data_IF_489899326760
#
_entry.id   IF_489899326760
#
_cell.length_a   1.000
_cell.length_b   1.000
_cell.length_c   1.000
_cell.angle_alpha   90.00
_cell.angle_beta   90.00
_cell.angle_gamma   90.00
#
_symmetry.space_group_name_H-M   'P 1'
#
loop_
_entity.id
_entity.type
_entity.pdbx_description
1 polymer ?
#
# COMPACT_ATOMS: atom_id res chain seq x y z
N UNK A 1 -17.74 -24.01 -9.40
CA UNK A 1 -17.92 -21.93 -8.79
C UNK A 1 -16.60 -21.39 -8.27
N UNK A 2 -16.23 -20.34 -8.69
CA UNK A 2 -15.31 -20.19 -8.71
C UNK A 2 -14.75 -18.51 -7.80
N UNK A 3 -14.42 -18.46 -6.69
CA UNK A 3 -13.86 -17.22 -6.01
C UNK A 3 -12.45 -16.68 -6.56
N UNK A 4 -12.34 -15.73 -6.57
CA UNK A 4 -10.66 -14.87 -7.31
C UNK A 4 -9.97 -13.99 -6.04
N UNK A 5 -9.02 -14.24 -5.41
CA UNK A 5 -8.64 -13.64 -4.56
C UNK A 5 -8.38 -12.87 -5.34
N UNK A 6 -8.38 -11.27 -3.92
CA UNK A 6 -7.86 -9.88 -4.62
C UNK A 6 -6.71 -9.30 -3.87
N UNK A 7 -6.38 -10.21 -2.94
CA UNK A 7 -5.34 -9.84 -2.34
C UNK A 7 -5.54 -9.29 -1.17
N UNK A 8 -4.49 -9.40 -0.25
CA UNK A 8 -4.60 -8.68 1.20
C UNK A 8 -5.03 -7.12 1.43
N UNK A 9 -6.34 -6.60 1.91
CA UNK A 9 -6.64 -5.06 2.62
C UNK A 9 -6.30 -5.13 3.63
N UNK A 10 -6.64 -3.96 4.83
CA UNK A 10 -6.44 -3.69 5.33
C UNK A 10 -7.85 -2.48 6.19
N UNK A 11 -9.20 -2.86 7.05
CA UNK A 11 -9.88 -2.37 6.83
C UNK A 11 -10.07 -2.07 8.58
N UNK A 12 -9.96 -0.44 9.19
CA UNK A 12 -9.62 -0.21 10.52
C UNK A 12 -8.97 -1.34 11.41
N UNK A 13 -7.60 -1.24 10.58
CA UNK A 13 -6.55 -1.60 11.32
C UNK A 13 -6.53 -3.26 10.82
N UNK A 14 -7.53 -3.89 10.81
CA UNK A 14 -7.67 -5.39 10.20
C UNK A 14 -7.54 -5.83 9.05
N UNK A 15 -6.29 -6.95 8.75
CA UNK A 15 -6.14 -7.72 7.61
C UNK A 15 -6.99 -8.62 7.37
N UNK A 16 -7.32 -8.69 6.15
CA UNK A 16 -8.45 -9.37 5.41
C UNK A 16 -7.89 -9.82 4.03
N UNK A 17 -8.46 -11.36 3.62
CA UNK A 17 -8.33 -11.51 2.37
C UNK A 17 -9.60 -10.97 1.79
N UNK A 18 -9.69 -10.15 0.53
CA UNK A 18 -10.28 -10.14 -0.30
C UNK A 18 -10.61 -10.77 -1.44
N UNK A 19 -12.34 -11.31 -1.66
CA UNK A 19 -12.84 -11.98 -2.65
C UNK A 19 -13.73 -11.95 -3.58
N UNK A 20 -13.68 -11.93 -5.24
CA UNK A 20 -14.29 -11.93 -5.78
C UNK A 20 -15.16 -12.76 -6.81
N UNK A 21 -16.39 -12.67 -7.09
CA UNK A 21 -17.07 -13.54 -8.32
C UNK A 21 -17.97 -12.92 -8.51
N UNK A 22 -18.27 -13.50 -10.11
CA UNK A 22 -19.50 -13.21 -10.56
C UNK A 22 -20.66 -12.54 -10.18
N UNK A 23 -21.38 -12.12 -10.85
CA UNK A 23 -22.68 -12.48 -9.78
C UNK A 23 -22.88 -11.88 -8.48
N UNK A 24 -21.96 -12.08 -7.73
CA UNK A 24 -21.84 -11.73 -6.35
C UNK A 24 -21.03 -10.20 -5.75
N UNK A 25 -21.91 -10.30 -4.41
CA UNK A 25 -20.85 -9.05 -3.61
C UNK A 25 -19.54 -9.51 -3.36
N UNK A 26 -18.72 -8.73 -3.61
CA UNK A 26 -17.09 -9.02 -2.76
C UNK A 26 -16.96 -9.29 -1.63
N UNK A 27 -16.43 -10.05 -0.99
CA UNK A 27 -16.45 -10.50 0.34
C UNK A 27 -14.92 -10.74 1.04
N UNK A 28 -14.74 -10.37 2.48
CA UNK A 28 -13.58 -10.47 2.66
C UNK A 28 -13.24 -11.64 3.97
N UNK A 29 -12.24 -12.12 3.90
CA UNK A 29 -11.55 -13.24 5.18
C UNK A 29 -10.87 -12.67 6.08
N UNK A 30 -11.17 -12.32 7.06
CA UNK A 30 -10.54 -11.79 8.14
C UNK A 30 -9.15 -12.13 8.45
N UNK A 31 -7.92 -12.19 8.53
CA UNK A 31 -6.66 -12.64 8.64
C UNK A 31 -6.02 -11.88 10.64
N UNK A 32 -6.41 -13.24 11.36
CA UNK A 32 -5.32 -13.44 12.77
C UNK A 32 -4.40 -13.41 12.68
N UNK A 33 -3.68 -13.08 13.92
CA UNK A 33 -1.70 -13.70 14.01
C UNK A 33 -1.59 -15.09 14.23
N UNK A 34 -1.06 -16.12 13.76
CA UNK A 34 -0.81 -17.49 14.01
C UNK A 34 -1.97 -18.11 13.31
N UNK A 35 -3.11 -17.39 12.85
CA UNK A 35 -3.99 -18.53 11.32
C UNK A 35 -3.43 -19.34 11.28
N UNK A 36 -3.75 -20.54 10.89
CA UNK A 36 -3.49 -21.25 9.48
C UNK A 36 -4.43 -21.18 8.18
N UNK A 37 -3.77 -20.90 7.47
CA UNK A 37 -4.43 -20.69 5.97
C UNK A 37 -4.21 -21.95 5.11
N UNK A 38 -5.35 -22.52 4.46
CA UNK A 38 -5.18 -23.29 3.32
C UNK A 38 -5.52 -22.99 2.02
N UNK A 39 -4.98 -23.39 0.94
CA UNK A 39 -5.25 -22.32 -0.20
C UNK A 39 -5.59 -23.49 -1.44
N UNK A 40 -6.41 -23.99 -2.03
CA UNK A 40 -6.48 -24.89 -3.25
C UNK A 40 -6.58 -23.65 -4.30
N UNK A 41 -5.71 -23.42 -4.76
CA UNK A 41 -5.36 -22.90 -6.53
C UNK A 41 -6.13 -23.71 -7.58
N UNK A 42 -6.82 -23.12 -8.19
CA UNK A 42 -7.00 -23.92 -9.63
C UNK A 42 -6.25 -22.88 -10.83
N UNK A 43 -6.36 -24.02 -12.31
CA UNK A 43 -6.03 -23.05 -13.08
C UNK A 43 -5.18 -21.35 -13.07
N UNK A 44 -5.45 -20.64 -14.25
CA UNK A 44 -4.67 -19.36 -14.36
C UNK A 44 -4.66 -18.58 -13.64
N UNK A 45 -4.09 -17.49 -13.16
CA UNK A 45 -4.07 -16.18 -12.92
C UNK A 45 -4.86 -15.15 -13.88
N UNK A 46 -5.49 -14.63 -13.95
CA UNK A 46 -6.56 -13.56 -14.50
C UNK A 46 -6.51 -12.05 -13.98
N UNK A 47 -6.63 -11.53 -14.79
CA UNK A 47 -7.00 -10.02 -14.38
C UNK A 47 -8.07 -9.28 -13.98
N UNK A 48 -7.93 -9.12 -12.41
CA UNK A 48 -8.91 -8.68 -11.70
C UNK A 48 -9.47 -7.55 -12.41
N UNK A 49 -9.28 -6.85 -13.57
CA UNK A 49 -9.87 -5.49 -13.55
C UNK A 49 -8.72 -4.63 -12.98
N UNK A 50 -9.78 -3.19 -12.59
CA UNK A 50 -9.42 -1.65 -11.64
C UNK A 50 -10.62 -1.59 -10.56
N UNK A 51 -10.06 -1.26 -9.62
CA UNK A 51 -10.48 -0.89 -8.43
C UNK A 51 -10.66 0.62 -8.15
N UNK A 52 -11.55 1.46 -8.32
CA UNK A 52 -12.15 2.33 -7.97
C UNK A 52 -13.49 3.08 -7.10
N UNK A 53 -13.57 3.77 -6.25
CA UNK A 53 -14.21 4.63 -5.23
C UNK A 53 -15.32 3.48 -4.79
N UNK A 54 -14.36 2.33 -4.42
CA UNK A 54 -15.15 1.04 -3.47
C UNK A 54 -15.68 0.14 -4.63
N UNK A 55 -15.75 0.12 -5.79
CA UNK A 55 -16.17 -0.90 -6.83
C UNK A 55 -15.38 -1.09 -7.37
N UNK A 56 -15.18 -2.42 -7.69
CA UNK A 56 -14.31 -3.17 -8.62
C UNK A 56 -15.00 -3.09 -10.17
N UNK A 57 -14.40 -2.76 -11.30
CA UNK A 57 -14.77 -2.88 -12.78
C UNK A 57 -13.82 -4.36 -13.30
N UNK A 58 -14.46 -4.97 -13.69
CA UNK A 58 -13.80 -6.49 -14.45
C UNK A 58 -12.53 -6.40 -15.80
N UNK A 59 -11.83 -6.92 -15.95
CA UNK A 59 -10.88 -6.35 -17.08
C UNK A 59 -11.68 -7.11 -18.46
N UNK A 60 -11.71 -6.16 -19.16
CA UNK A 60 -13.02 -6.35 -20.22
C UNK A 60 -12.73 -8.12 -20.77
N UNK A 61 -11.29 -7.83 -21.05
CA UNK A 61 -10.52 -9.38 -21.95
C UNK A 61 -10.72 -10.47 -20.88
N UNK A 62 -10.45 -10.28 -19.47
CA UNK A 62 -10.10 -11.08 -18.94
C UNK A 62 -9.05 -12.46 -18.91
N UNK A 63 -7.68 -11.00 -19.25
CA UNK A 63 -6.37 -11.19 -19.59
C UNK A 63 -5.71 -12.46 -18.48
N UNK A 64 -4.77 -13.19 -18.88
CA UNK A 64 -3.91 -13.58 -18.33
C UNK A 64 -2.73 -13.03 -17.61
N UNK A 65 -2.41 -13.39 -16.63
CA UNK A 65 -1.05 -12.56 -16.04
C UNK A 65 -0.69 -13.45 -15.42
N UNK A 66 1.20 -12.90 -15.28
CA UNK A 66 1.98 -14.01 -15.35
C UNK A 66 1.94 -14.12 -13.63
N UNK A 67 2.55 -15.84 -13.28
CA UNK A 67 2.07 -16.15 -12.43
C UNK A 67 2.87 -15.54 -10.79
N UNK A 68 4.10 -14.91 -11.25
CA UNK A 68 5.06 -14.36 -10.31
C UNK A 68 4.64 -12.34 -10.85
N UNK A 69 3.86 -12.27 -11.05
CA UNK A 69 3.51 -10.21 -11.43
C UNK A 69 3.21 -10.47 -10.13
N UNK A 70 4.04 -9.19 -8.98
CA UNK A 70 3.47 -8.55 -7.43
C UNK A 70 2.52 -7.81 -8.04
N UNK A 71 1.54 -7.56 -8.84
CA UNK A 71 0.35 -7.37 -9.42
C UNK A 71 -0.62 -8.20 -10.11
N UNK A 72 -1.78 -7.79 -9.77
CA UNK A 72 -3.33 -8.69 -10.81
C UNK A 72 -3.83 -8.17 -11.71
N UNK A 73 -2.99 -7.24 -12.73
CA UNK A 73 -3.63 -6.54 -13.44
C UNK A 73 -2.80 -6.83 -14.88
N UNK A 74 -3.26 -6.66 -15.97
CA UNK A 74 -2.97 -6.52 -17.15
C UNK A 74 -2.07 -5.21 -17.59
N UNK A 75 -1.03 -5.03 -18.30
CA UNK A 75 -1.07 -3.60 -18.57
C UNK A 75 -1.84 -2.63 -18.96
N UNK A 76 -3.02 -2.85 -19.73
CA UNK A 76 -4.04 -1.58 -19.67
C UNK A 76 -4.59 -1.77 -18.53
N UNK A 77 -5.05 -2.54 -17.45
CA UNK A 77 -5.94 -1.91 -16.46
C UNK A 77 -4.85 -1.65 -15.53
N UNK A 78 -3.36 -1.71 -15.28
CA UNK A 78 -2.64 -1.05 -14.46
C UNK A 78 -2.30 -0.15 -14.92
N UNK A 79 -2.18 0.48 -16.24
CA UNK A 79 -2.01 2.03 -16.75
C UNK A 79 -3.20 2.31 -15.99
N UNK A 80 -4.45 1.98 -16.41
CA UNK A 80 -5.80 3.14 -16.12
C UNK A 80 -5.95 3.10 -14.45
N UNK A 81 -5.06 2.03 -13.47
CA UNK A 81 -5.40 2.21 -11.69
C UNK A 81 -3.92 3.68 -11.76
N UNK A 82 -3.20 3.16 -12.85
CA UNK A 82 -1.75 4.16 -12.24
C UNK A 82 -2.58 5.78 -12.63
N UNK A 83 -3.44 5.55 -13.53
CA UNK A 83 -3.09 7.25 -13.97
C UNK A 83 -4.54 8.42 -12.64
N UNK A 84 -4.89 7.89 -11.54
CA UNK A 84 -5.90 8.30 -10.45
C UNK A 84 -4.51 8.30 -9.32
N UNK A 85 -3.26 7.41 -8.97
CA UNK A 85 -2.22 7.39 -7.95
C UNK A 85 -1.72 8.63 -8.03
N UNK A 86 -1.67 9.00 -6.83
CA UNK A 86 -1.32 10.20 -6.46
C UNK A 86 0.26 9.93 -6.89
N UNK A 87 1.01 8.87 -6.99
CA UNK A 87 2.24 8.60 -7.20
C UNK A 87 2.52 8.55 -8.59
N UNK A 88 1.81 8.76 -9.60
CA UNK A 88 2.10 9.16 -11.12
C UNK A 88 2.15 10.97 -11.36
N UNK A 89 1.65 11.85 -10.16
CA UNK A 89 1.27 13.07 -10.29
C UNK A 89 0.13 13.72 -11.48
N UNK A 90 -0.49 13.12 -12.12
CA UNK A 90 -1.12 13.08 -12.81
C UNK A 90 -2.88 13.96 -12.97
N UNK A 91 -2.79 14.47 -11.15
CA UNK A 91 -3.71 14.75 -11.21
C UNK A 91 -3.50 15.89 -10.39
N UNK A 92 -3.07 17.36 -10.57
CA UNK A 92 -2.82 18.27 -9.67
C UNK A 92 -3.96 18.72 -9.00
N UNK A 93 -5.26 18.59 -10.16
CA UNK A 93 -6.30 19.35 -9.43
C UNK A 93 -6.99 18.52 -8.48
N UNK A 94 -7.23 17.25 -7.80
CA UNK A 94 -7.60 16.40 -7.23
C UNK A 94 -7.86 17.45 -5.64
N UNK A 95 -9.23 17.03 -5.34
CA UNK A 95 -9.70 18.20 -4.44
C UNK A 95 -9.55 17.10 -2.89
N UNK A 96 -8.70 16.21 -2.67
CA UNK A 96 -9.05 15.48 -1.63
C UNK A 96 -7.92 16.08 -0.78
N UNK A 97 -8.27 16.10 0.61
CA UNK A 97 -7.05 16.12 1.44
C UNK A 97 -6.22 15.10 2.08
N UNK A 98 -4.68 15.47 1.56
CA UNK A 98 -3.49 14.74 2.29
C UNK A 98 -3.17 14.93 3.54
N UNK A 99 -2.64 13.76 3.89
CA UNK A 99 -1.71 13.50 5.22
C UNK A 99 -0.30 13.35 4.71
N UNK A 100 0.85 14.34 5.36
CA UNK A 100 2.23 13.99 5.52
C UNK A 100 2.69 13.41 6.85
N UNK A 101 3.62 11.91 6.59
CA UNK A 101 3.76 10.75 7.28
C UNK A 101 5.32 10.85 7.24
N UNK A 102 5.85 10.42 8.33
CA UNK A 102 7.17 9.93 8.41
C UNK A 102 7.33 8.44 8.98
N UNK A 103 7.58 7.31 8.07
CA UNK A 103 7.40 5.90 8.17
C UNK A 103 8.92 5.10 8.41
N UNK A 104 8.89 4.10 9.29
CA UNK A 104 10.59 3.40 9.94
C UNK A 104 9.90 2.10 9.65
N UNK A 105 10.36 1.77 9.02
CA UNK A 105 9.89 0.25 7.86
C UNK A 105 10.68 -0.91 8.44
N UNK A 106 12.30 -0.94 9.10
CA UNK A 106 13.57 -1.27 9.48
C UNK A 106 14.41 -0.36 9.81
N UNK A 107 15.62 -1.21 9.92
CA UNK A 107 17.04 -0.48 10.62
C UNK A 107 17.01 0.24 8.76
N UNK A 108 17.31 1.61 9.23
CA UNK A 108 17.78 2.22 8.24
C UNK A 108 16.47 2.57 7.20
N UNK A 109 15.84 2.70 7.51
CA UNK A 109 14.45 2.62 6.43
C UNK A 109 13.56 3.53 6.55
N UNK A 110 13.68 4.66 6.93
CA UNK A 110 12.59 5.66 7.57
C UNK A 110 12.37 6.47 6.07
N UNK A 111 11.33 6.87 5.76
CA UNK A 111 10.97 7.37 4.44
C UNK A 111 9.91 8.69 5.21
N UNK A 112 9.65 9.45 4.37
CA UNK A 112 9.05 10.32 4.44
C UNK A 112 7.85 10.28 3.55
N UNK A 113 6.36 10.44 3.76
CA UNK A 113 5.23 10.02 2.29
C UNK A 113 4.03 10.64 2.70
N UNK A 114 3.27 10.55 1.46
CA UNK A 114 1.88 11.15 1.35
C UNK A 114 0.63 9.92 1.36
N UNK A 115 -0.36 10.40 2.07
CA UNK A 115 -1.44 9.54 1.39
C UNK A 115 -2.50 10.47 1.54
N UNK A 116 -3.57 10.10 1.10
CA UNK A 116 -5.03 10.69 1.19
C UNK A 116 -5.40 10.36 2.18
N UNK A 117 -6.19 11.90 2.53
CA UNK A 117 -6.90 11.26 4.79
C UNK A 117 -7.57 10.25 4.75
N UNK A 118 -8.18 9.77 3.98
CA UNK A 118 -9.17 8.69 3.58
C UNK A 118 -8.76 7.60 3.52
N UNK A 119 -7.55 7.46 3.61
CA UNK A 119 -6.42 5.99 3.17
C UNK A 119 -6.32 5.88 4.80
N UNK A 120 -6.18 6.55 5.77
CA UNK A 120 -5.86 7.15 7.39
C UNK A 120 -4.37 5.60 8.13
N UNK A 121 -4.50 4.95 8.44
CA UNK A 121 -3.41 4.21 8.14
C UNK A 121 -3.33 2.82 7.77
N UNK A 122 -4.03 3.00 6.88
CA UNK A 122 -4.11 1.19 6.08
C UNK A 122 -3.03 1.39 5.36
N UNK A 123 -2.90 2.74 4.82
CA UNK A 123 -1.51 2.91 3.46
C UNK A 123 -0.69 2.52 4.28
N UNK A 124 -0.14 2.74 5.46
CA UNK A 124 0.91 2.69 6.39
C UNK A 124 1.45 1.02 6.45
N UNK A 125 -0.37 0.22 6.80
CA UNK A 125 0.29 -1.17 7.34
C UNK A 125 0.09 -1.98 5.97
N UNK A 126 -0.36 -1.79 4.81
CA UNK A 126 0.24 -2.11 3.62
C UNK A 126 1.52 -2.21 3.07
N UNK A 127 1.67 -0.98 3.53
CA UNK A 127 3.55 -1.08 2.88
C UNK A 127 4.68 -1.74 4.06
N UNK A 128 4.05 -1.93 5.16
CA UNK A 128 4.43 -2.83 6.21
C UNK A 128 5.46 -1.49 7.16
N UNK A 129 4.67 -0.64 7.11
CA UNK A 129 5.28 0.48 8.42
C UNK A 129 5.09 -0.36 9.37
N UNK A 130 6.38 -0.82 10.19
CA UNK A 130 6.43 -1.12 11.65
C UNK A 130 5.77 0.27 13.08
N UNK A 131 6.29 1.08 12.54
CA UNK A 131 5.89 2.48 13.02
C UNK A 131 5.73 3.67 11.92
N UNK A 132 5.06 4.55 12.35
CA UNK A 132 4.61 5.69 12.28
C UNK A 132 4.22 7.13 12.64
N UNK A 133 4.19 8.21 12.33
CA UNK A 133 3.75 9.44 12.67
C UNK A 133 3.00 10.43 11.65
N UNK A 134 2.66 10.89 12.41
CA UNK A 134 1.40 12.15 10.94
C UNK A 134 2.08 13.37 11.42
N UNK A 135 2.81 13.75 10.35
CA UNK A 135 3.52 15.56 10.43
C UNK A 135 2.69 16.91 10.27
N UNK A 136 1.55 16.27 9.04
CA UNK A 136 0.75 17.29 8.61
C UNK A 136 -0.63 16.94 8.02
N UNK A 137 -1.23 18.28 7.26
CA UNK A 137 -2.35 17.71 6.56
C UNK A 137 -2.72 18.61 5.43
N UNK A 138 -2.90 18.94 4.30
CA UNK A 138 -3.23 19.79 3.26
C UNK A 138 -3.69 19.31 1.80
N UNK A 139 -3.58 20.38 1.11
CA UNK A 139 -3.76 19.89 -0.49
C UNK A 139 -3.09 19.18 -0.49
N UNK A 140 -2.93 18.14 -2.07
CA UNK A 140 -2.05 17.32 -2.72
C UNK A 140 -0.60 17.93 -2.76
N UNK A 141 -0.67 19.31 -3.53
CA UNK A 141 0.56 19.88 -4.31
C UNK A 141 1.14 20.51 -2.53
N UNK A 142 0.60 20.85 -1.76
CA UNK A 142 1.36 21.75 -0.65
C UNK A 142 1.80 20.21 0.48
N UNK A 143 0.99 18.92 0.22
CA UNK A 143 1.85 17.90 1.20
C UNK A 143 2.70 17.37 0.30
N UNK A 144 2.94 17.20 -1.29
CA UNK A 144 3.89 17.29 -2.22
C UNK A 144 5.20 18.34 -1.62
N UNK A 145 4.99 19.27 -1.95
CA UNK A 145 6.26 20.17 -1.40
C UNK A 145 6.70 19.81 -0.28
N UNK A 146 5.89 19.87 0.96
CA UNK A 146 6.04 19.40 1.81
C UNK A 146 7.18 17.46 2.21
N UNK A 147 6.77 16.70 1.55
CA UNK A 147 7.18 16.19 1.61
C UNK A 147 8.75 15.79 1.09
N UNK A 148 8.86 16.62 -0.22
CA UNK A 148 9.95 16.93 -1.32
C UNK A 148 10.66 17.38 -0.16
N UNK A 149 10.54 18.76 0.61
CA UNK A 149 11.12 19.51 1.37
C UNK A 149 11.47 18.64 2.76
N UNK A 150 11.06 17.76 3.44
CA UNK A 150 11.52 16.77 4.46
C UNK A 150 12.43 15.82 4.09
N UNK A 151 11.74 15.10 2.55
CA UNK A 151 12.96 13.79 2.70
C UNK A 151 14.17 14.44 2.31
N UNK A 152 14.40 15.82 1.79
CA UNK A 152 16.09 16.43 1.22
C UNK A 152 16.44 16.77 2.61
N UNK A 153 15.54 17.20 3.19
CA UNK A 153 16.24 17.68 4.95
C UNK A 153 16.68 16.67 5.57
N UNK A 154 16.07 15.56 5.67
CA UNK A 154 16.60 14.87 6.56
C UNK A 154 17.30 13.51 5.90
N UNK A 155 17.66 13.49 4.59
CA UNK A 155 18.60 12.39 3.53
C UNK A 155 17.85 11.45 3.61
N UNK A 156 16.41 11.39 3.62
CA UNK A 156 15.85 9.88 3.27
C UNK A 156 15.50 9.71 2.12
N UNK A 157 15.62 8.17 1.92
CA UNK A 157 15.30 7.74 0.67
C UNK A 157 13.77 8.31 -0.16
N UNK A 158 13.49 8.39 -1.40
CA UNK A 158 12.12 8.56 -1.92
C UNK A 158 11.34 6.84 -2.20
N UNK A 159 12.33 6.12 -2.26
CA UNK A 159 11.67 4.75 -2.31
C UNK A 159 12.59 3.46 -1.25
N UNK A 160 11.67 3.06 -0.76
CA UNK A 160 12.45 1.70 0.17
C UNK A 160 11.97 0.52 -0.97
N UNK A 161 13.06 -0.18 -1.20
CA UNK A 161 12.29 -1.90 -2.33
C UNK A 161 11.63 -2.28 -1.32
N UNK A 162 10.77 -3.31 -1.59
CA UNK A 162 9.57 -4.30 -0.98
C UNK A 162 10.63 -5.53 -0.41
N UNK A 163 11.23 -6.04 -1.43
CA UNK A 163 12.21 -7.17 -0.60
C UNK A 163 13.16 -6.79 1.20
N UNK A 164 13.72 -5.30 0.09
CA UNK A 164 14.66 -4.70 1.45
C UNK A 164 13.59 -4.96 2.99
N UNK A 165 12.41 -4.64 2.77
CA UNK A 165 11.66 -3.95 3.63
C UNK A 165 11.31 -5.56 4.25
N UNK A 166 11.00 -6.71 3.32
CA UNK A 166 10.57 -8.17 3.65
C UNK A 166 11.67 -8.95 4.40
N UNK A 167 13.22 -8.45 4.49
CA UNK A 167 14.20 -9.17 4.31
C UNK A 167 14.48 -8.95 6.07
N UNK A 168 14.28 -7.85 6.79
CA UNK A 168 14.42 -7.14 8.14
C UNK A 168 12.85 -7.45 9.22
N UNK A 169 12.19 -7.70 8.55
CA UNK A 169 10.83 -7.52 9.30
C UNK A 169 10.55 -8.76 10.19
N UNK A 170 11.40 -9.88 9.94
CA UNK A 170 11.43 -11.04 11.19
C UNK A 170 11.85 -10.62 12.14
N UNK A 171 13.19 -9.93 12.25
CA UNK A 171 14.16 -9.30 13.74
C UNK A 171 13.77 -7.68 13.76
N UNK A 172 13.07 -7.61 14.50
CA UNK A 172 12.90 -5.87 14.86
C UNK A 172 13.54 -5.65 16.02
N UNK A 173 14.57 -4.04 16.26
CA UNK A 173 15.38 -3.94 17.00
C UNK A 173 14.26 -3.39 18.19
N UNK A 174 14.60 -3.05 19.31
CA UNK A 174 13.99 -2.90 20.41
C UNK A 174 13.28 -1.59 20.12
N UNK A 175 12.36 -1.09 21.45
CA UNK A 175 11.61 0.15 20.64
C UNK A 175 12.47 1.36 21.23
N UNK A 176 13.83 1.39 21.71
CA UNK A 176 14.55 1.86 22.23
C UNK A 176 15.74 2.59 21.22
N UNK A 177 15.98 1.00 20.64
CA UNK A 177 17.12 1.41 19.33
C UNK A 177 16.27 2.04 18.01
N UNK A 178 15.20 1.14 17.91
CA UNK A 178 13.94 2.17 16.82
C UNK A 178 14.09 3.84 17.08
N UNK A 179 13.60 4.14 18.39
CA UNK A 179 13.17 5.50 18.72
C UNK A 179 14.65 6.95 18.90
N UNK A 180 15.70 5.74 19.10
CA UNK A 180 17.37 6.55 18.57
C UNK A 180 17.31 6.92 17.69
N UNK A 181 17.53 5.64 17.02
CA UNK A 181 17.78 5.99 15.11
C UNK A 181 16.22 7.08 14.45
N UNK A 182 15.29 7.45 15.13
CA UNK A 182 14.65 8.24 14.21
C UNK A 182 14.80 9.49 14.89
N UNK A 183 15.06 9.76 15.97
CA UNK A 183 16.17 10.48 16.62
C UNK A 183 16.80 11.27 16.06
N UNK A 184 18.18 10.27 15.11
CA UNK A 184 18.96 10.67 14.68
C UNK A 184 19.06 11.19 13.61
N UNK A 185 18.23 11.04 12.99
CA UNK A 185 17.44 11.95 11.31
C UNK A 185 17.39 13.36 11.66
N UNK A 186 17.33 14.36 12.89
CA UNK A 186 17.11 15.56 12.88
C UNK A 186 18.07 15.81 14.24
N UNK A 187 19.02 15.20 14.79
CA UNK A 187 19.92 15.56 15.70
C UNK A 187 21.38 16.59 15.10
#
# INVERSE_FOLDING_TARGET
MTWRCTGIRWNDGVPAIGWCAEGRAERGSPLAYGQRLAFAARGERRCLGVRRAGKRTPCPTAATVPGRAGNAQCPECARLDRSFSVAADTNAADPRTYRVYLAWFGPEMVKVGITAEERGPARLLEQGAVTWTWLGRGPLMATRRTEELLRAALGVPDRIAYARKRAVRVHLPTAADRAREVAELHA
#
